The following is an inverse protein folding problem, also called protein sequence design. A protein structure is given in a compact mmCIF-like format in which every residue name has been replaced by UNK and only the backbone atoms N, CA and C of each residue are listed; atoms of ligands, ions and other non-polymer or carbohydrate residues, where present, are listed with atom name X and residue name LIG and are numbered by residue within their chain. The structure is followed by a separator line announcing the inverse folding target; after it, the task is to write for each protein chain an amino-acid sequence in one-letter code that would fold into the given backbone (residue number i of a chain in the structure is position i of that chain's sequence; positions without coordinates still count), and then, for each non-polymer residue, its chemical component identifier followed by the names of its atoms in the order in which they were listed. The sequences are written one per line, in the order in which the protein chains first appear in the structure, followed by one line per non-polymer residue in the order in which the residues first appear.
data_IF_195012336904
#
_entry.id   IF_195012336904
#
_cell.length_a   1.000
_cell.length_b   1.000
_cell.length_c   1.000
_cell.angle_alpha   90.00
_cell.angle_beta   90.00
_cell.angle_gamma   90.00
#
_symmetry.space_group_name_H-M   'P 1'
#
loop_
_entity.id
_entity.type
_entity.pdbx_description
1 polymer ?
#
# COMPACT_ATOMS: atom_id res chain seq x y z
N UNK A 1 -31.22 13.84 15.27
CA UNK A 1 -32.75 14.51 15.59
C UNK A 1 -32.28 13.76 16.81
N UNK A 2 -32.45 12.65 17.10
CA UNK A 2 -32.26 11.60 18.57
C UNK A 2 -31.32 12.13 19.60
N UNK A 3 -30.19 12.65 19.78
CA UNK A 3 -29.10 12.46 20.16
C UNK A 3 -29.87 13.96 21.27
N UNK A 4 -30.84 14.74 20.69
CA UNK A 4 -30.54 16.27 21.45
C UNK A 4 -32.21 15.72 22.15
N UNK A 5 -32.86 14.84 22.03
CA UNK A 5 -34.07 14.24 23.10
C UNK A 5 -33.85 13.67 24.09
N UNK A 6 -32.40 12.87 24.43
CA UNK A 6 -31.86 12.28 25.15
C UNK A 6 -30.96 13.52 26.47
N UNK A 7 -30.80 14.64 26.58
CA UNK A 7 -30.09 15.52 27.25
C UNK A 7 -31.02 16.72 27.13
N UNK A 8 -32.47 16.43 26.80
CA UNK A 8 -33.71 17.14 27.52
C UNK A 8 -34.23 16.98 28.70
N UNK A 9 -33.97 15.61 29.27
CA UNK A 9 -34.32 14.77 30.28
C UNK A 9 -34.04 14.62 31.67
N UNK A 10 -32.51 15.15 31.64
CA UNK A 10 -31.62 14.88 32.76
C UNK A 10 -31.71 16.20 33.69
N UNK A 11 -32.18 17.59 32.80
CA UNK A 11 -31.81 18.87 34.37
C UNK A 11 -33.19 19.96 34.34
N UNK A 12 -34.23 19.61 34.40
CA UNK A 12 -35.58 20.31 34.33
C UNK A 12 -36.75 20.05 35.24
N UNK A 13 -37.14 20.79 35.68
CA UNK A 13 -38.27 21.05 36.45
C UNK A 13 -39.23 19.75 36.70
N UNK A 14 -39.47 18.49 37.65
CA UNK A 14 -40.48 17.82 37.44
C UNK A 14 -41.87 18.42 37.31
N UNK A 15 -42.18 19.31 37.55
CA UNK A 15 -43.71 20.20 37.52
C UNK A 15 -43.96 21.01 36.28
N UNK A 16 -42.73 21.53 34.67
CA UNK A 16 -42.92 21.25 33.88
C UNK A 16 -43.48 20.36 32.84
N UNK A 17 -43.30 19.53 32.97
CA UNK A 17 -42.82 17.92 32.91
C UNK A 17 -44.25 16.90 32.77
N UNK A 18 -44.57 17.46 33.43
CA UNK A 18 -46.40 16.90 33.31
C UNK A 18 -47.29 17.40 32.47
N UNK A 19 -47.01 18.81 32.12
CA UNK A 19 -47.97 19.66 31.29
C UNK A 19 -47.86 19.16 29.63
N UNK A 20 -46.23 18.97 29.64
CA UNK A 20 -46.45 18.05 28.17
C UNK A 20 -46.52 17.09 27.87
N UNK A 21 -46.85 16.08 28.99
CA UNK A 21 -47.05 14.53 28.40
C UNK A 21 -48.46 14.69 28.78
N UNK A 22 -48.95 15.56 28.55
CA UNK A 22 -50.81 15.62 28.84
C UNK A 22 -51.12 16.05 27.21
N UNK A 23 -50.68 16.50 26.34
CA UNK A 23 -50.79 17.10 24.90
C UNK A 23 -50.09 16.11 23.83
N UNK A 24 -49.86 14.80 24.00
CA UNK A 24 -49.38 13.44 23.43
C UNK A 24 -50.06 13.20 22.93
N UNK A 25 -50.66 13.38 21.29
CA UNK A 25 -51.67 12.64 20.57
C UNK A 25 -51.73 11.07 20.86
N UNK A 26 -52.98 10.40 21.30
CA UNK A 26 -52.87 9.00 21.60
C UNK A 26 -52.32 8.70 19.98
N UNK A 27 -51.57 8.27 19.73
CA UNK A 27 -51.01 7.09 18.76
C UNK A 27 -51.57 5.91 18.92
N UNK A 28 -53.10 5.52 18.99
CA UNK A 28 -53.70 4.27 18.83
C UNK A 28 -54.12 3.14 18.10
N UNK A 29 -52.58 3.87 16.97
CA UNK A 29 -52.54 2.27 16.37
C UNK A 29 -51.28 2.28 15.23
N UNK A 30 -50.52 1.86 15.91
CA UNK A 30 -49.04 1.46 16.18
C UNK A 30 -49.46 -0.32 15.72
N UNK A 31 -49.95 -0.95 15.04
CA UNK A 31 -49.99 -2.23 14.44
C UNK A 31 -48.58 -2.46 14.75
N UNK A 32 -47.99 -2.80 16.26
CA UNK A 32 -46.52 -3.13 15.84
C UNK A 32 -46.58 -5.41 16.07
N UNK A 33 -46.51 -5.65 14.49
CA UNK A 33 -46.76 -6.68 14.18
C UNK A 33 -45.58 -7.59 15.03
N UNK A 34 -45.97 -8.32 15.82
CA UNK A 34 -44.96 -8.83 17.07
C UNK A 34 -44.19 -9.86 16.00
N UNK A 35 -43.15 -9.90 15.59
CA UNK A 35 -42.46 -10.35 15.01
C UNK A 35 -41.90 -11.53 16.13
N UNK A 36 -42.74 -12.49 15.86
CA UNK A 36 -41.89 -14.30 16.67
C UNK A 36 -40.72 -14.45 15.86
N UNK A 37 -39.82 -14.57 16.49
CA UNK A 37 -38.54 -14.70 15.57
C UNK A 37 -38.40 -16.42 15.73
N UNK A 38 -38.72 -17.42 14.92
CA UNK A 38 -38.51 -18.23 14.96
C UNK A 38 -37.28 -18.96 15.44
N UNK A 39 -36.70 -19.72 16.23
CA UNK A 39 -35.38 -20.32 16.59
C UNK A 39 -35.08 -21.21 15.69
N UNK A 40 -34.79 -21.19 14.64
CA UNK A 40 -34.16 -22.61 13.87
C UNK A 40 -32.82 -22.84 14.64
N UNK A 41 -32.54 -24.53 14.41
CA UNK A 41 -31.24 -24.87 14.75
C UNK A 41 -30.25 -24.52 13.87
N UNK A 42 -29.31 -24.02 14.48
CA UNK A 42 -28.10 -23.76 13.70
C UNK A 42 -27.37 -24.70 12.60
N UNK A 43 -27.43 -24.87 11.28
CA UNK A 43 -26.93 -26.08 10.93
C UNK A 43 -25.43 -26.09 10.97
N UNK A 44 -24.66 -27.12 11.19
CA UNK A 44 -23.22 -27.21 11.06
C UNK A 44 -22.59 -26.62 9.74
N UNK A 45 -21.86 -26.18 10.19
CA UNK A 45 -20.46 -25.47 9.00
C UNK A 45 -20.78 -26.14 8.03
N UNK A 46 -20.72 -25.97 6.69
CA UNK A 46 -20.28 -26.66 5.43
C UNK A 46 -18.51 -27.49 5.76
N UNK A 47 -18.84 -28.64 5.37
CA UNK A 47 -17.62 -29.43 5.29
C UNK A 47 -16.21 -28.91 4.22
N UNK A 48 -17.15 -27.90 3.12
CA UNK A 48 -16.61 -27.21 2.15
C UNK A 48 -15.83 -25.66 2.84
N UNK A 49 -14.67 -25.78 1.83
CA UNK A 49 -13.27 -24.60 2.63
C UNK A 49 -14.05 -23.46 1.65
N UNK A 50 -13.92 -22.09 2.28
CA UNK A 50 -13.99 -21.08 1.21
C UNK A 50 -13.92 -20.99 -0.28
N UNK A 51 -12.60 -21.36 -0.48
CA UNK A 51 -12.06 -21.35 -1.86
C UNK A 51 -12.63 -22.97 -2.58
N UNK A 52 -12.39 -23.86 -2.17
CA UNK A 52 -13.59 -24.87 -2.79
C UNK A 52 -14.66 -24.49 -3.28
N UNK A 53 -15.89 -23.85 -2.11
CA UNK A 53 -16.66 -23.40 -2.52
C UNK A 53 -16.83 -22.42 -3.77
N UNK A 54 -16.08 -22.06 -3.88
CA UNK A 54 -15.78 -20.50 -4.84
C UNK A 54 -15.62 -21.20 -6.43
N UNK A 55 -14.72 -22.56 -6.33
CA UNK A 55 -13.93 -22.88 -7.61
C UNK A 55 -15.08 -24.01 -8.05
N UNK A 56 -15.98 -24.61 -6.99
CA UNK A 56 -17.21 -25.49 -7.57
C UNK A 56 -17.95 -24.38 -8.12
N UNK A 57 -18.55 -23.29 -7.61
CA UNK A 57 -19.14 -22.36 -8.07
C UNK A 57 -18.93 -21.68 -9.11
N UNK A 58 -17.81 -21.77 -9.51
CA UNK A 58 -17.25 -20.94 -10.65
C UNK A 58 -17.33 -19.15 -10.77
N UNK A 59 -17.30 -18.75 -9.46
CA UNK A 59 -17.45 -17.48 -9.25
C UNK A 59 -15.90 -16.56 -9.85
N UNK A 60 -16.28 -15.58 -10.10
CA UNK A 60 -15.64 -14.81 -11.21
C UNK A 60 -14.81 -14.07 -9.83
N UNK A 61 -13.30 -14.01 -10.52
CA UNK A 61 -12.71 -12.54 -9.40
C UNK A 61 -12.99 -11.63 -9.78
N UNK A 62 -13.80 -10.62 -8.93
CA UNK A 62 -13.75 -8.93 -9.04
C UNK A 62 -12.41 -8.38 -9.69
N UNK A 63 -12.29 -7.53 -10.69
CA UNK A 63 -11.20 -6.74 -11.35
C UNK A 63 -10.45 -5.84 -10.13
N UNK A 64 -9.46 -5.72 -9.64
CA UNK A 64 -8.64 -5.64 -8.78
C UNK A 64 -7.63 -4.45 -9.28
N UNK A 65 -6.29 -4.45 -9.96
CA UNK A 65 -5.06 -3.73 -10.41
C UNK A 65 -5.56 -3.07 -11.88
N UNK A 66 -6.81 -3.66 -12.71
CA UNK A 66 -7.02 -3.36 -13.76
C UNK A 66 -7.96 -1.97 -13.83
N UNK A 67 -8.86 -1.80 -12.23
CA UNK A 67 -9.51 -0.95 -11.90
C UNK A 67 -8.93 0.32 -10.84
N UNK A 68 -7.91 -0.24 -10.27
CA UNK A 68 -7.44 0.47 -8.66
C UNK A 68 -6.83 1.78 -9.54
N UNK A 69 -7.37 2.91 -8.33
CA UNK A 69 -6.47 3.99 -8.50
C UNK A 69 -5.06 3.96 -8.21
N UNK A 70 -4.29 4.66 -9.36
CA UNK A 70 -3.10 4.50 -9.55
C UNK A 70 -2.61 5.79 -8.09
N UNK A 71 -2.18 5.00 -6.93
CA UNK A 71 -1.34 5.78 -6.01
C UNK A 71 0.55 5.73 -5.77
N UNK A 72 0.53 6.72 -5.57
CA UNK A 72 2.01 7.28 -5.35
C UNK A 72 3.05 5.81 -4.47
N UNK A 73 2.00 5.85 -3.17
CA UNK A 73 2.71 4.62 -2.16
C UNK A 73 2.66 3.17 -2.94
N UNK A 74 1.90 2.91 -4.16
CA UNK A 74 1.53 1.73 -4.30
C UNK A 74 2.92 1.35 -5.22
N UNK A 75 2.94 2.69 -6.37
CA UNK A 75 4.38 2.85 -7.36
C UNK A 75 5.39 2.43 -6.48
N UNK A 76 5.80 3.64 -5.20
CA UNK A 76 7.00 3.23 -4.55
C UNK A 76 7.27 1.95 -4.13
N UNK A 77 5.99 1.15 -3.67
CA UNK A 77 6.26 -0.43 -3.23
C UNK A 77 6.47 -0.89 -4.20
N UNK A 78 5.68 -1.21 -5.49
CA UNK A 78 6.53 -2.07 -6.81
C UNK A 78 7.68 -1.82 -7.22
N UNK A 79 8.39 -0.40 -7.89
CA UNK A 79 9.27 -0.12 -7.51
C UNK A 79 10.53 -0.68 -6.67
N UNK A 80 10.28 -0.37 -5.77
CA UNK A 80 11.14 -1.04 -4.67
C UNK A 80 11.47 -2.66 -4.58
N UNK A 81 10.38 -3.46 -5.14
CA UNK A 81 10.36 -5.09 -5.03
C UNK A 81 11.16 -4.83 -6.47
N UNK A 82 11.43 -4.29 -7.87
CA UNK A 82 11.87 -4.15 -8.59
C UNK A 82 13.17 -3.71 -8.81
N UNK A 83 13.39 -3.21 -8.36
CA UNK A 83 14.56 -2.61 -7.94
C UNK A 83 15.38 -3.60 -7.20
N UNK A 84 15.13 -4.04 -6.52
CA UNK A 84 15.30 -5.38 -5.29
C UNK A 84 15.78 -6.41 -5.93
N UNK A 85 14.81 -6.86 -7.06
CA UNK A 85 15.43 -7.63 -8.07
C UNK A 85 16.56 -7.61 -9.27
N UNK A 86 16.57 -6.25 -9.36
CA UNK A 86 17.71 -5.98 -10.65
C UNK A 86 18.75 -5.88 -10.05
N UNK A 87 18.91 -5.35 -8.55
CA UNK A 87 20.19 -5.58 -7.89
C UNK A 87 20.75 -6.75 -7.01
N UNK A 88 19.74 -7.80 -7.50
CA UNK A 88 19.97 -9.28 -6.93
C UNK A 88 20.67 -9.96 -8.50
N UNK A 89 19.49 -9.29 -8.93
CA UNK A 89 20.31 -9.73 -10.57
C UNK A 89 21.98 -9.44 -11.30
N UNK A 90 21.91 -8.39 -10.75
CA UNK A 90 23.22 -7.45 -10.90
C UNK A 90 24.75 -8.27 -10.29
N UNK A 91 24.31 -8.12 -8.93
CA UNK A 91 24.98 -9.65 -8.08
C UNK A 91 25.36 -10.92 -8.81
N UNK A 92 24.18 -11.48 -8.77
CA UNK A 92 23.96 -13.17 -9.62
C UNK A 92 25.61 -12.90 -10.72
N UNK A 93 24.72 -12.11 -11.62
CA UNK A 93 25.33 -11.93 -13.31
C UNK A 93 26.77 -11.58 -13.19
N UNK A 94 27.44 -11.11 -12.26
CA UNK A 94 28.44 -10.30 -12.08
C UNK A 94 29.36 -11.15 -11.11
N UNK A 95 28.76 -11.50 -10.33
CA UNK A 95 29.54 -12.53 -9.80
C UNK A 95 29.32 -14.19 -10.56
N UNK A 96 28.40 -14.53 -11.36
CA UNK A 96 28.91 -16.03 -11.94
C UNK A 96 29.83 -15.34 -13.03
N UNK A 97 29.30 -14.29 -13.41
CA UNK A 97 30.17 -13.89 -14.75
C UNK A 97 31.87 -13.66 -14.28
N UNK A 98 32.19 -13.20 -12.89
CA UNK A 98 33.60 -13.22 -12.60
C UNK A 98 34.34 -14.77 -12.47
N UNK A 99 33.38 -16.21 -12.25
CA UNK A 99 33.79 -16.85 -12.39
C UNK A 99 33.67 -17.95 -13.55
N UNK A 100 33.20 -17.55 -14.64
CA UNK A 100 33.00 -18.48 -15.99
C UNK A 100 33.45 -17.73 -17.21
N UNK A 101 33.60 -16.49 -17.15
CA UNK A 101 34.13 -15.86 -18.32
C UNK A 101 35.71 -15.79 -18.35
N UNK A 102 36.12 -15.74 -19.79
CA UNK A 102 37.25 -16.30 -20.31
C UNK A 102 38.52 -14.99 -19.63
N UNK A 103 37.95 -13.85 -19.39
CA UNK A 103 38.72 -12.75 -19.50
C UNK A 103 38.59 -11.98 -17.93
N UNK A 104 39.63 -10.93 -17.32
CA UNK A 104 39.31 -10.08 -16.57
C UNK A 104 38.57 -9.10 -16.40
N UNK A 105 38.20 -8.34 -15.33
CA UNK A 105 37.64 -7.35 -15.50
C UNK A 105 37.70 -6.27 -16.62
N UNK A 106 39.57 -5.92 -16.11
CA UNK A 106 40.13 -5.01 -17.06
C UNK A 106 39.86 -5.02 -18.08
N UNK A 107 39.84 -6.49 -19.39
CA UNK A 107 39.70 -6.39 -20.40
C UNK A 107 38.08 -6.11 -20.83
N UNK A 108 37.36 -6.45 -20.44
CA UNK A 108 35.70 -6.04 -20.51
C UNK A 108 35.68 -3.96 -20.74
N UNK A 109 36.00 -3.51 -19.71
CA UNK A 109 36.13 -2.23 -19.10
C UNK A 109 37.12 -1.86 -20.29
N UNK A 110 37.82 -2.30 -20.94
CA UNK A 110 38.64 -1.30 -22.31
C UNK A 110 38.01 -2.12 -23.60
N UNK A 111 37.11 -3.08 -23.78
CA UNK A 111 36.27 -3.38 -24.54
C UNK A 111 35.27 -2.12 -24.58
N UNK A 112 34.44 -2.03 -23.22
CA UNK A 112 33.77 -0.86 -23.42
C UNK A 112 34.21 0.42 -23.88
N UNK A 113 35.33 0.78 -23.27
CA UNK A 113 35.91 2.42 -23.66
C UNK A 113 36.10 1.90 -25.65
N UNK A 114 36.25 1.06 -25.60
CA UNK A 114 36.32 0.75 -27.47
C UNK A 114 35.27 1.19 -27.79
N UNK A 115 34.22 0.76 -27.74
CA UNK A 115 32.92 1.54 -28.20
C UNK A 115 32.55 3.18 -28.37
N UNK A 116 33.64 3.88 -27.58
CA UNK A 116 33.74 5.29 -27.99
C UNK A 116 32.39 5.78 -27.83
N UNK A 117 31.89 5.54 -26.66
CA UNK A 117 29.99 6.11 -26.47
C UNK A 117 30.51 7.83 -26.15
N UNK A 118 29.63 8.61 -26.75
CA UNK A 118 29.55 10.03 -26.44
C UNK A 118 29.11 9.99 -24.91
N UNK A 119 29.90 11.30 -24.31
CA UNK A 119 29.69 11.26 -22.51
C UNK A 119 28.54 11.61 -22.60
N UNK A 120 27.08 11.79 -22.78
CA UNK A 120 25.74 12.28 -22.15
C UNK A 120 25.02 10.73 -22.55
N UNK A 121 26.01 9.41 -23.36
CA UNK A 121 25.05 8.74 -23.51
C UNK A 121 25.90 7.47 -22.55
N UNK A 122 27.21 7.90 -21.87
CA UNK A 122 27.75 7.10 -20.72
C UNK A 122 27.67 7.60 -19.57
N UNK A 123 27.24 8.99 -19.57
CA UNK A 123 26.36 8.99 -18.31
C UNK A 123 25.01 8.73 -18.25
N UNK A 124 24.36 8.80 -19.55
CA UNK A 124 22.96 8.23 -18.94
C UNK A 124 22.92 6.86 -18.63
N UNK A 125 23.80 5.93 -19.45
CA UNK A 125 24.11 4.34 -18.76
C UNK A 125 24.01 4.37 -17.62
N UNK A 126 25.09 5.12 -17.27
CA UNK A 126 25.93 5.44 -14.99
C UNK A 126 24.62 5.76 -14.69
N UNK A 127 24.02 6.30 -14.97
CA UNK A 127 22.66 7.05 -14.24
C UNK A 127 21.49 5.87 -13.94
N UNK A 128 21.44 5.10 -14.97
CA UNK A 128 20.16 3.92 -14.95
C UNK A 128 21.04 2.61 -14.64
N UNK A 129 22.08 2.27 -14.23
CA UNK A 129 22.68 1.34 -13.81
C UNK A 129 22.54 2.19 -12.33
N UNK A 130 23.08 3.11 -11.60
CA UNK A 130 23.54 3.88 -10.57
C UNK A 130 21.97 3.92 -9.67
N UNK A 131 20.72 3.98 -10.25
CA UNK A 131 19.29 4.51 -9.80
C UNK A 131 18.92 3.49 -9.18
N UNK A 132 18.25 2.43 -9.34
CA UNK A 132 17.76 1.04 -8.93
C UNK A 132 18.48 1.03 -7.28
N UNK A 133 20.11 1.25 -7.30
CA UNK A 133 20.56 1.23 -5.63
C UNK A 133 20.43 2.09 -5.14
N UNK A 134 20.40 3.31 -5.42
CA UNK A 134 20.28 4.62 -4.66
C UNK A 134 18.95 4.66 -4.68
N UNK A 135 17.37 4.43 -5.16
CA UNK A 135 16.18 3.95 -4.80
C UNK A 135 16.25 3.35 -3.62
N UNK A 136 16.83 2.22 -4.77
CA UNK A 136 16.39 0.83 -3.16
C UNK A 136 16.86 1.12 -1.68
N UNK A 137 18.61 1.63 -1.55
CA UNK A 137 18.65 1.89 -0.41
C UNK A 137 17.79 2.75 0.26
N UNK A 138 18.07 4.27 -0.63
CA UNK A 138 16.94 5.21 0.30
C UNK A 138 15.88 4.91 1.17
N UNK A 139 14.78 3.99 -0.23
CA UNK A 139 13.11 3.46 -0.07
C UNK A 139 13.34 2.59 1.51
N UNK A 140 14.65 2.02 0.97
CA UNK A 140 15.03 0.49 2.14
C UNK A 140 14.95 1.36 3.65
N UNK A 141 15.52 2.50 3.71
CA UNK A 141 15.80 3.33 4.86
C UNK A 141 14.81 3.69 5.50
N UNK A 142 13.80 4.32 4.83
CA UNK A 142 12.21 4.72 4.75
C UNK A 142 11.30 3.56 5.28
N UNK A 143 11.72 2.34 4.89
CA UNK A 143 10.70 1.00 5.22
C UNK A 143 11.14 0.66 6.81
N UNK A 144 12.61 0.43 6.57
CA UNK A 144 13.36 0.15 8.76
C UNK A 144 12.79 1.53 9.37
N UNK A 145 12.54 2.66 9.10
CA UNK A 145 11.92 3.73 9.57
C UNK A 145 10.40 3.36 9.53
N UNK A 146 9.40 2.43 8.99
CA UNK A 146 8.07 2.44 9.02
C UNK A 146 8.12 1.10 10.50
N UNK A 147 8.86 0.15 10.17
CA UNK A 147 9.28 -1.18 11.35
C UNK A 147 9.65 -0.41 12.30
N UNK A 148 10.18 0.60 12.45
CA UNK A 148 9.72 1.23 13.93
C UNK A 148 8.76 2.32 14.29
N UNK A 149 7.48 1.91 13.77
CA UNK A 149 6.09 2.30 13.48
C UNK A 149 6.54 3.82 13.73
N UNK A 150 7.70 4.86 12.90
CA UNK A 150 7.64 6.24 11.99
C UNK A 150 7.27 6.84 11.09
N UNK A 151 6.78 7.72 10.85
CA UNK A 151 6.40 8.27 9.76
C UNK A 151 4.81 7.09 9.10
N UNK A 152 4.02 6.87 9.96
CA UNK A 152 2.79 6.10 9.30
C UNK A 152 1.40 7.05 9.05
N UNK A 153 1.69 8.04 9.47
CA UNK A 153 0.42 8.62 8.74
C UNK A 153 0.61 9.12 7.54
N UNK A 154 -0.94 9.18 6.45
CA UNK A 154 -0.61 9.27 5.15
C UNK A 154 -0.33 10.35 4.64
N UNK A 155 -0.21 11.57 5.71
CA UNK A 155 0.46 12.97 5.37
C UNK A 155 2.03 12.52 5.21
N UNK A 156 2.55 11.95 6.29
CA UNK A 156 3.94 11.52 6.26
C UNK A 156 4.67 10.52 5.83
N UNK A 157 3.37 9.50 5.19
CA UNK A 157 3.80 8.86 3.91
C UNK A 157 4.30 9.00 2.68
N UNK A 158 3.22 10.23 1.98
CA UNK A 158 3.33 10.73 1.00
C UNK A 158 4.73 12.20 0.88
N UNK A 159 5.05 12.75 2.37
CA UNK A 159 6.02 13.66 2.33
C UNK A 159 7.05 12.62 2.50
N UNK A 160 7.63 11.68 3.33
CA UNK A 160 8.81 10.99 2.87
C UNK A 160 8.57 9.85 1.52
N UNK A 161 7.68 9.58 0.93
CA UNK A 161 7.69 9.21 -0.55
C UNK A 161 8.80 10.47 -1.45
N UNK A 162 7.79 11.79 -1.11
CA UNK A 162 8.81 12.49 -2.05
C UNK A 162 9.93 13.24 -1.81
N UNK A 163 10.51 12.88 -0.37
CA UNK A 163 11.80 13.16 -0.10
C UNK A 163 12.61 12.06 -0.46
N UNK A 164 12.18 10.58 -0.46
CA UNK A 164 13.25 10.07 -0.69
C UNK A 164 13.06 9.44 -2.20
N UNK A 165 12.60 10.08 -3.04
CA UNK A 165 12.60 10.17 -4.31
C UNK A 165 13.47 11.19 -4.73
N UNK A 166 13.32 12.54 -3.93
CA UNK A 166 14.45 13.49 -4.30
C UNK A 166 16.00 12.82 -4.06
N UNK A 167 15.94 12.52 -2.73
CA UNK A 167 17.30 12.15 -2.39
C UNK A 167 17.76 10.74 -2.90
N UNK A 168 17.15 10.11 -3.51
CA UNK A 168 17.22 9.04 -4.32
C UNK A 168 17.84 9.28 -6.16
N UNK A 169 17.11 10.77 -6.83
CA UNK A 169 17.89 11.14 -7.64
C UNK A 169 19.28 11.87 -8.02
N UNK A 170 19.49 12.69 -6.38
CA UNK A 170 21.04 13.36 -6.58
C UNK A 170 21.51 12.46 -6.08
N UNK A 171 21.55 11.22 -5.26
CA UNK A 171 22.67 9.69 -5.26
C UNK A 171 22.89 9.72 -6.62
N UNK A 172 22.10 9.14 -7.24
CA UNK A 172 22.23 8.28 -8.42
C UNK A 172 22.55 9.14 -8.87
N UNK A 173 22.87 10.52 -9.32
CA UNK A 173 23.42 11.71 -9.84
C UNK A 173 24.87 12.02 -9.46
N UNK A 174 24.84 11.56 -8.62
CA UNK A 174 26.36 11.46 -8.00
C UNK A 174 27.03 10.23 -8.23
N UNK A 175 26.73 9.26 -8.13
CA UNK A 175 27.16 8.31 -8.28
C UNK A 175 27.37 7.89 -10.11
N UNK A 176 26.76 8.94 -10.93
CA UNK A 176 26.88 8.69 -12.06
C UNK A 176 27.91 9.77 -12.58
N UNK A 177 28.38 10.61 -11.94
CA UNK A 177 29.28 11.89 -11.90
C UNK A 177 30.40 11.31 -11.87
N UNK A 178 30.73 10.14 -11.01
CA UNK A 178 31.74 9.42 -10.45
C UNK A 178 32.54 8.70 -11.57
#
# INVERSE_FOLDING_TARGET
MALQIAKGLCGRNFSKQINILQNIPKITNVNARCVVMRTEKAQPAPLESHDERNMRLNRPQSPHLTIYQPQLTSFLSITHRMTGIALTGYAVVLGLGALVMPHDFAHYATMIEGLQLSAPCLMSIKFVLAYPFAYHMVNGVRHLAWDAAKFLTIKEVYSTGYAMLAVATVFAGILAAL
#
